data_IF_992182893676
#
_entry.id   IF_992182893676
#
_cell.length_a   1.000
_cell.length_b   1.000
_cell.length_c   1.000
_cell.angle_alpha   90.00
_cell.angle_beta   90.00
_cell.angle_gamma   90.00
#
_symmetry.space_group_name_H-M   'P 1'
#
loop_
_entity.id
_entity.type
_entity.pdbx_description
1 polymer ?
#
# COMPACT_ATOMS: atom_id res chain seq x y z
N UNK A 1 -10.02 5.53 2.47
CA UNK A 1 -10.24 6.46 3.10
C UNK A 1 -8.72 7.27 2.72
N UNK A 2 -8.79 8.56 1.49
CA UNK A 2 -7.97 9.10 0.99
C UNK A 2 -7.33 10.76 1.98
N UNK A 3 -6.62 10.80 2.42
CA UNK A 3 -6.52 12.05 2.82
C UNK A 3 -5.80 12.90 2.15
N UNK A 4 -6.63 14.09 1.48
CA UNK A 4 -6.38 14.82 0.63
C UNK A 4 -5.88 15.77 1.12
N UNK A 5 -4.91 16.71 1.12
CA UNK A 5 -4.49 18.20 1.89
C UNK A 5 -5.69 19.23 1.70
N UNK A 6 -6.35 19.83 2.79
CA UNK A 6 -7.25 21.05 2.40
C UNK A 6 -6.62 22.20 2.22
N UNK A 7 -6.80 22.94 1.19
CA UNK A 7 -6.64 23.94 1.11
C UNK A 7 -7.72 25.44 1.37
N UNK A 8 -7.49 26.20 2.42
CA UNK A 8 -8.58 27.18 2.93
C UNK A 8 -8.11 28.42 2.21
N UNK A 9 -8.98 29.44 1.69
CA UNK A 9 -8.50 30.28 1.46
C UNK A 9 -9.34 31.77 1.70
N UNK A 10 -9.02 32.23 2.81
CA UNK A 10 -9.79 33.51 3.40
C UNK A 10 -9.21 35.04 2.89
N UNK A 11 -9.94 35.37 2.18
CA UNK A 11 -9.66 37.25 1.60
C UNK A 11 -8.15 36.59 0.45
N UNK A 12 -6.81 37.10 0.89
CA UNK A 12 -5.94 37.19 0.62
C UNK A 12 -4.93 35.81 1.06
N UNK A 13 -5.68 35.14 2.01
CA UNK A 13 -4.26 34.10 2.98
C UNK A 13 -4.98 33.21 2.80
N UNK A 14 -3.88 31.89 2.02
CA UNK A 14 -3.74 30.65 1.76
C UNK A 14 -3.13 30.30 2.56
N UNK A 15 -4.29 28.94 3.42
CA UNK A 15 -3.34 27.67 4.47
C UNK A 15 -3.40 26.58 3.84
N UNK A 16 -2.78 25.89 3.47
CA UNK A 16 -2.70 24.21 3.48
C UNK A 16 -2.71 23.53 4.02
N UNK A 17 -3.97 22.67 5.23
CA UNK A 17 -3.66 22.24 6.16
C UNK A 17 -3.89 20.95 5.72
N UNK A 18 -3.08 19.93 5.94
CA UNK A 18 -3.16 18.22 5.93
C UNK A 18 -1.60 17.51 5.98
N UNK A 19 -1.51 16.59 5.83
CA UNK A 19 -0.21 15.28 6.29
C UNK A 19 0.65 15.60 4.84
N UNK A 20 1.37 16.70 4.83
CA UNK A 20 2.50 16.00 3.23
C UNK A 20 2.92 15.09 3.54
N UNK A 21 1.84 14.15 2.33
CA UNK A 21 2.62 12.44 2.23
C UNK A 21 3.92 12.47 1.50
N UNK A 22 4.14 13.63 0.56
CA UNK A 22 5.38 13.80 -0.12
C UNK A 22 6.63 13.78 0.23
N UNK A 23 6.46 14.52 1.59
CA UNK A 23 8.08 15.09 2.55
C UNK A 23 8.40 13.70 3.47
N UNK A 24 7.44 12.29 3.47
CA UNK A 24 7.36 11.32 4.87
C UNK A 24 7.87 9.95 3.74
N UNK A 25 8.81 9.84 4.38
CA UNK A 25 9.37 8.14 4.37
C UNK A 25 8.12 6.84 4.18
N UNK A 26 6.85 6.94 5.02
CA UNK A 26 5.40 6.38 5.31
C UNK A 26 5.36 5.68 4.07
N UNK A 27 5.12 6.44 3.32
CA UNK A 27 5.31 5.66 1.14
C UNK A 27 6.14 4.38 0.94
N UNK A 28 7.15 4.80 1.51
CA UNK A 28 8.52 3.89 1.47
C UNK A 28 8.47 2.45 1.99
N UNK A 29 8.70 3.19 3.45
CA UNK A 29 8.13 2.03 4.37
C UNK A 29 7.27 1.08 3.95
N UNK A 30 5.67 1.34 3.73
CA UNK A 30 4.97 1.08 3.40
C UNK A 30 4.88 -0.32 2.41
N UNK A 31 5.77 0.32 1.56
CA UNK A 31 6.00 -0.21 0.16
C UNK A 31 7.06 -1.32 0.42
N UNK A 32 8.04 -1.32 1.39
CA UNK A 32 9.19 -2.31 1.61
C UNK A 32 8.44 -3.41 2.75
N UNK A 33 7.61 -3.04 3.39
CA UNK A 33 6.53 -4.46 4.08
C UNK A 33 5.56 -5.08 3.01
N UNK A 34 5.09 -4.21 2.61
CA UNK A 34 4.42 -5.06 1.46
C UNK A 34 5.33 -5.99 0.31
N UNK A 35 6.33 -5.42 0.34
CA UNK A 35 7.10 -6.52 -0.46
C UNK A 35 7.96 -7.80 0.38
N UNK A 36 8.03 -7.22 1.96
CA UNK A 36 8.78 -8.31 2.45
C UNK A 36 7.04 -9.58 2.62
N UNK A 37 5.79 -8.61 2.52
CA UNK A 37 4.82 -9.94 2.90
C UNK A 37 4.59 -10.64 1.81
N UNK A 38 4.75 -10.20 0.30
CA UNK A 38 4.76 -10.85 -0.85
C UNK A 38 5.63 -11.68 -1.30
N UNK A 39 6.66 -11.57 -0.53
CA UNK A 39 7.91 -12.79 -0.76
C UNK A 39 7.69 -13.88 0.58
N UNK A 40 6.92 -13.68 1.80
CA UNK A 40 6.87 -14.59 2.24
C UNK A 40 5.36 -15.48 2.30
N UNK A 41 4.50 -14.63 1.36
CA UNK A 41 3.58 -15.62 0.66
C UNK A 41 3.91 -16.67 -0.43
N UNK A 42 4.52 -15.69 -1.06
CA UNK A 42 5.16 -16.58 -2.29
C UNK A 42 5.81 -17.91 -1.78
N UNK A 43 7.00 -17.52 -0.55
CA UNK A 43 7.60 -18.53 0.27
C UNK A 43 6.51 -19.89 0.71
N UNK A 44 5.16 -19.18 1.21
CA UNK A 44 3.98 -20.24 2.12
C UNK A 44 3.61 -21.29 0.73
N UNK A 45 3.13 -20.45 -0.21
CA UNK A 45 2.63 -20.89 -1.51
C UNK A 45 3.39 -22.20 -1.77
N UNK A 46 4.75 -22.27 -1.45
CA UNK A 46 5.37 -23.39 -2.22
C UNK A 46 5.52 -24.24 -1.20
N UNK A 47 4.97 -24.27 -0.06
CA UNK A 47 5.31 -25.58 0.86
C UNK A 47 3.82 -25.89 1.38
N UNK A 48 2.73 -25.20 0.47
CA UNK A 48 1.43 -25.31 1.43
C UNK A 48 0.75 -26.51 0.57
N UNK A 49 0.22 -27.36 0.76
CA UNK A 49 0.06 -28.48 0.21
C UNK A 49 -1.56 -28.51 -0.18
N UNK A 50 -2.70 -27.98 0.92
CA UNK A 50 -3.56 -27.43 0.87
C UNK A 50 -3.77 -26.82 -0.54
N UNK A 51 -4.73 -27.11 -1.70
CA UNK A 51 -5.42 -26.51 -2.70
C UNK A 51 -5.72 -25.18 -2.47
N UNK A 52 -6.78 -25.32 -1.65
CA UNK A 52 -7.51 -23.72 -1.62
C UNK A 52 -6.80 -22.56 -0.53
N UNK A 53 -6.03 -22.82 0.43
CA UNK A 53 -4.66 -22.67 0.84
C UNK A 53 -3.96 -21.58 -0.39
N UNK A 54 -3.49 -22.63 -1.10
CA UNK A 54 -2.60 -22.10 -1.81
C UNK A 54 -3.31 -21.11 -2.77
N UNK A 55 -4.95 -21.23 -3.52
CA UNK A 55 -5.32 -20.06 -4.27
C UNK A 55 -5.55 -19.10 -3.53
N UNK A 56 -5.26 -18.93 -1.74
CA UNK A 56 -5.66 -17.91 -1.52
C UNK A 56 -4.44 -17.21 -1.08
N UNK A 57 -3.57 -17.52 -1.37
CA UNK A 57 -2.02 -16.63 -1.29
C UNK A 57 -1.55 -16.55 -2.82
N UNK A 58 -1.99 -17.06 -3.55
CA UNK A 58 -1.84 -16.69 -4.73
C UNK A 58 -2.84 -15.15 -5.22
N UNK A 59 -3.73 -15.37 -4.65
CA UNK A 59 -4.88 -14.19 -4.51
C UNK A 59 -4.24 -13.12 -4.04
N UNK A 60 -4.38 -12.82 -2.64
CA UNK A 60 -3.18 -11.65 -1.88
C UNK A 60 -1.97 -11.10 -2.51
N UNK A 61 -1.46 -12.19 -3.02
CA UNK A 61 -0.04 -11.67 -3.98
C UNK A 61 -0.41 -11.01 -5.02
N UNK A 62 -1.29 -11.14 -5.64
CA UNK A 62 -1.86 -10.48 -6.13
C UNK A 62 -2.02 -9.31 -6.58
N UNK A 63 -3.61 -9.12 -5.20
CA UNK A 63 -3.74 -8.14 -4.57
C UNK A 63 -2.87 -7.14 -4.39
N UNK A 64 -1.70 -7.29 -3.60
CA UNK A 64 -0.30 -6.65 -3.22
C UNK A 64 0.54 -6.57 -4.28
N UNK A 65 0.33 -6.67 -5.69
CA UNK A 65 1.19 -6.63 -7.10
C UNK A 65 0.61 -5.46 -7.68
N UNK A 66 -0.76 -5.25 -7.40
CA UNK A 66 -2.16 -4.10 -8.32
C UNK A 66 -1.87 -2.77 -7.04
N UNK A 67 -1.72 -3.35 -5.58
CA UNK A 67 -1.58 -1.77 -4.98
C UNK A 67 -0.34 -1.22 -4.69
N UNK A 68 1.00 -2.38 -5.37
CA UNK A 68 2.56 -1.66 -5.39
C UNK A 68 2.55 -1.00 -6.97
N UNK A 69 1.98 -1.39 -7.51
CA UNK A 69 1.80 -0.54 -9.49
C UNK A 69 0.33 -0.23 -9.92
N UNK A 70 -0.11 0.93 -9.02
CA UNK A 70 -1.40 1.28 -9.42
C UNK A 70 -1.28 1.82 -11.09
N UNK A 71 -2.12 1.03 -12.42
CA UNK A 71 -2.22 1.46 -12.99
C UNK A 71 -3.52 2.06 -13.71
#
# INVERSE_FOLDING_TARGET
MSFKPQTVTVSTFTVTTGPDIKNTDIVSYVRGQLKALQTLLTNATAVTTDKLTKFHYQDIVERIKQTLNPR
#
